data_IF_443184558054
#
_entry.id   IF_443184558054
#
_cell.length_a   1.000
_cell.length_b   1.000
_cell.length_c   1.000
_cell.angle_alpha   90.00
_cell.angle_beta   90.00
_cell.angle_gamma   90.00
#
_symmetry.space_group_name_H-M   'P 1'
#
loop_
_entity.id
_entity.type
_entity.pdbx_description
1 polymer ?
#
# COMPACT_ATOMS: atom_id res chain seq x y z
N UNK A 1 13.18 -32.45 -1.33
CA UNK A 1 11.70 -31.73 -0.21
C UNK A 1 10.95 -31.19 -1.20
N UNK A 2 9.55 -31.34 -1.01
CA UNK A 2 8.15 -30.30 -1.26
C UNK A 2 9.06 -29.48 -0.73
N UNK A 3 8.31 -28.13 -1.44
CA UNK A 3 8.72 -26.69 -1.13
C UNK A 3 7.75 -26.37 -0.17
N UNK A 4 8.08 -26.86 0.81
CA UNK A 4 7.34 -26.46 2.51
C UNK A 4 8.51 -24.95 2.86
N UNK A 5 8.09 -24.03 2.73
CA UNK A 5 8.77 -23.04 3.04
C UNK A 5 9.12 -23.37 5.04
N UNK A 6 10.64 -23.18 5.18
CA UNK A 6 11.16 -23.11 6.80
C UNK A 6 10.88 -22.32 7.29
N UNK A 7 11.13 -21.24 7.29
CA UNK A 7 10.70 -19.38 8.06
C UNK A 7 9.97 -18.61 7.21
N UNK A 8 9.58 -17.84 8.04
CA UNK A 8 8.52 -16.74 7.15
C UNK A 8 9.34 -15.91 6.16
N UNK A 9 10.68 -15.93 5.85
CA UNK A 9 11.88 -15.19 5.39
C UNK A 9 11.15 -15.97 3.74
N UNK A 10 11.42 -17.54 3.85
CA UNK A 10 11.34 -18.21 2.68
C UNK A 10 9.93 -18.33 2.25
N UNK A 11 9.31 -18.31 3.19
CA UNK A 11 7.55 -18.01 2.61
C UNK A 11 7.06 -16.49 2.04
N UNK A 12 8.08 -15.90 2.19
CA UNK A 12 7.58 -14.34 2.20
C UNK A 12 8.60 -14.65 0.32
N UNK A 13 9.53 -15.14 0.34
CA UNK A 13 10.26 -15.51 -1.11
C UNK A 13 9.39 -16.36 -1.93
N UNK A 14 9.01 -16.89 -1.87
CA UNK A 14 8.05 -18.16 -2.86
C UNK A 14 6.56 -17.56 -3.28
N UNK A 15 6.13 -17.06 -2.12
CA UNK A 15 4.73 -16.13 -2.12
C UNK A 15 5.16 -15.10 -3.36
N UNK A 16 6.02 -14.45 -2.71
CA UNK A 16 6.58 -13.23 -3.72
C UNK A 16 7.11 -13.62 -5.33
N UNK A 17 7.67 -14.61 -5.42
CA UNK A 17 8.47 -15.47 -6.58
C UNK A 17 6.84 -15.86 -7.97
N UNK A 18 6.20 -16.49 -7.25
CA UNK A 18 4.65 -16.34 -7.68
C UNK A 18 3.89 -15.43 -8.40
N UNK A 19 3.70 -14.47 -7.44
CA UNK A 19 2.95 -13.10 -7.85
C UNK A 19 4.11 -12.60 -8.76
N UNK A 20 4.67 -12.24 -8.82
CA UNK A 20 5.65 -12.11 -9.72
C UNK A 20 5.36 -12.91 -11.07
N UNK A 21 5.85 -13.84 -11.13
CA UNK A 21 5.71 -14.50 -12.48
C UNK A 21 4.18 -14.27 -12.91
N UNK A 22 3.44 -14.58 -12.11
CA UNK A 22 1.29 -14.74 -12.36
C UNK A 22 1.31 -13.02 -12.83
N UNK A 23 1.99 -12.15 -12.19
CA UNK A 23 1.74 -10.79 -12.67
C UNK A 23 2.46 -10.48 -14.16
N UNK A 24 3.48 -11.07 -14.23
CA UNK A 24 4.25 -10.86 -15.22
C UNK A 24 3.43 -11.53 -16.79
N UNK A 25 3.18 -12.51 -16.48
CA UNK A 25 2.50 -13.32 -17.64
C UNK A 25 1.43 -12.53 -17.79
N UNK A 26 0.27 -12.20 -16.67
CA UNK A 26 -0.72 -11.68 -17.12
C UNK A 26 -0.71 -10.41 -18.08
N UNK A 27 0.30 -9.38 -17.65
CA UNK A 27 0.65 -8.41 -18.02
C UNK A 27 1.08 -8.28 -19.60
N UNK A 28 1.70 -9.10 -20.17
CA UNK A 28 2.64 -9.95 -21.20
C UNK A 28 1.19 -10.46 -22.30
N UNK A 29 0.87 -11.47 -21.76
CA UNK A 29 -0.36 -12.39 -22.45
C UNK A 29 -1.38 -11.26 -22.93
N UNK A 30 -2.39 -10.68 -21.82
CA UNK A 30 -3.39 -10.14 -21.95
C UNK A 30 -3.23 -8.76 -22.68
N UNK A 31 -3.82 -8.36 -23.79
CA UNK A 31 -3.45 -6.96 -24.41
C UNK A 31 -4.65 -5.91 -23.35
N UNK A 32 -3.23 -5.45 -22.96
CA UNK A 32 -3.41 -3.50 -21.64
C UNK A 32 -4.15 -2.93 -22.85
N UNK A 33 -5.52 -2.87 -23.27
CA UNK A 33 -5.87 -1.85 -23.87
C UNK A 33 -6.47 -0.46 -22.93
N UNK A 34 -6.21 0.64 -23.73
CA UNK A 34 -7.42 1.74 -22.39
C UNK A 34 -8.23 1.62 -21.86
N UNK A 35 -9.28 0.66 -22.81
CA UNK A 35 -10.78 0.42 -22.78
C UNK A 35 -11.14 -0.64 -21.47
N UNK A 36 -10.42 -1.49 -21.23
CA UNK A 36 -10.27 -2.82 -20.32
C UNK A 36 -9.25 -1.52 -18.73
N UNK A 37 -8.36 -1.57 -18.92
CA UNK A 37 -7.71 -0.77 -17.81
C UNK A 37 -8.63 0.27 -17.32
N UNK A 38 -9.50 1.13 -18.31
CA UNK A 38 -10.51 2.05 -17.69
C UNK A 38 -11.77 1.16 -16.90
N UNK A 39 -12.20 0.31 -17.58
CA UNK A 39 -13.60 -0.36 -16.94
C UNK A 39 -12.98 -1.52 -16.09
N UNK A 40 -11.79 -2.03 -15.65
CA UNK A 40 -11.29 -2.88 -14.32
C UNK A 40 -10.91 -1.50 -13.42
N UNK A 41 -10.17 -0.14 -13.97
CA UNK A 41 -9.77 0.73 -12.40
C UNK A 41 -11.35 1.45 -12.25
N UNK A 42 -12.61 1.36 -12.90
CA UNK A 42 -13.56 1.91 -12.53
C UNK A 42 -14.47 1.04 -11.75
N UNK A 43 -14.40 -0.59 -12.25
CA UNK A 43 -14.51 -1.22 -11.47
C UNK A 43 -14.57 -1.25 -9.73
N UNK A 44 -12.83 -1.83 -9.62
CA UNK A 44 -12.71 -1.34 -8.45
C UNK A 44 -12.68 -0.43 -8.04
N UNK A 45 -12.71 0.67 -8.44
CA UNK A 45 -12.98 2.06 -7.61
C UNK A 45 -14.62 2.01 -6.85
N UNK A 46 -15.47 0.92 -7.80
CA UNK A 46 -16.89 1.07 -7.09
C UNK A 46 -16.77 0.11 -6.05
N UNK A 47 -16.01 -1.14 -6.30
CA UNK A 47 -16.15 -2.02 -5.38
C UNK A 47 -15.39 -1.85 -4.22
N UNK A 48 -14.25 -1.22 -4.19
CA UNK A 48 -13.87 -0.75 -2.93
C UNK A 48 -14.65 0.69 -2.20
N UNK A 49 -15.28 1.72 -2.60
CA UNK A 49 -16.19 2.70 -2.27
C UNK A 49 -17.20 1.97 -1.67
N UNK A 50 -17.89 1.09 -2.02
CA UNK A 50 -18.53 -0.08 -1.37
C UNK A 50 -18.19 -0.62 -0.17
N UNK A 51 -17.10 -1.17 -0.51
CA UNK A 51 -16.34 -2.14 0.31
C UNK A 51 -16.16 -1.29 1.84
N UNK A 52 -15.48 -0.40 1.54
CA UNK A 52 -15.32 0.95 2.93
C UNK A 52 -16.45 1.49 3.29
N UNK A 53 -17.77 1.57 2.77
CA UNK A 53 -18.88 1.82 2.83
C UNK A 53 -19.53 0.74 3.90
N UNK A 54 -19.18 -0.60 3.24
CA UNK A 54 -19.81 -1.65 4.35
C UNK A 54 -19.15 -1.50 5.23
N UNK A 55 -17.86 -1.75 5.87
CA UNK A 55 -17.45 -1.16 7.24
C UNK A 55 -17.57 -0.06 8.27
N UNK A 56 -17.81 0.88 7.45
CA UNK A 56 -18.33 2.01 8.20
C UNK A 56 -19.56 1.41 8.50
N UNK A 57 -20.29 1.00 8.00
CA UNK A 57 -21.80 1.13 7.85
C UNK A 57 -21.95 -0.35 9.31
N UNK A 58 -21.08 -1.28 9.07
CA UNK A 58 -20.52 -2.08 10.41
C UNK A 58 -20.58 -1.73 11.45
N UNK A 59 -19.30 -0.87 11.39
CA UNK A 59 -19.14 0.04 12.96
C UNK A 59 -20.24 0.89 13.64
N UNK A 60 -21.12 1.38 12.66
CA UNK A 60 -22.60 1.94 13.41
C UNK A 60 -23.40 1.42 13.65
N UNK A 61 -23.86 -0.36 12.74
CA UNK A 61 -24.65 -1.31 13.60
C UNK A 61 -23.70 -2.32 14.91
N UNK A 62 -22.92 -2.04 15.00
CA UNK A 62 -22.53 -2.80 16.18
C UNK A 62 -22.11 -4.06 15.99
N UNK A 63 -21.56 -4.52 14.74
CA UNK A 63 -21.46 -6.08 14.21
C UNK A 63 -19.87 -6.59 14.60
N UNK A 64 -19.47 -6.26 15.67
CA UNK A 64 -18.02 -6.29 15.65
C UNK A 64 -17.20 -5.80 14.98
N UNK A 65 -16.39 -5.61 15.53
CA UNK A 65 -14.79 -4.94 15.07
C UNK A 65 -14.25 -5.85 13.59
N UNK A 66 -14.73 -6.21 12.48
CA UNK A 66 -14.38 -6.73 11.39
C UNK A 66 -13.86 -5.52 10.67
N UNK A 67 -12.72 -5.77 10.62
CA UNK A 67 -11.92 -4.67 9.84
C UNK A 67 -11.80 -5.21 8.40
N UNK A 68 -12.51 -5.62 7.32
CA UNK A 68 -12.56 -6.18 5.78
C UNK A 68 -11.23 -5.21 5.74
N UNK A 69 -11.64 -4.19 4.86
CA UNK A 69 -10.81 -3.05 4.27
C UNK A 69 -9.35 -2.56 4.67
N UNK A 70 -8.82 -2.93 5.67
CA UNK A 70 -7.39 -2.13 5.82
C UNK A 70 -6.09 -2.31 5.35
N UNK A 71 -6.00 -3.30 4.61
CA UNK A 71 -4.78 -4.02 3.55
C UNK A 71 -5.23 -3.16 2.09
N UNK A 72 -6.41 -3.02 1.94
CA UNK A 72 -6.79 -2.28 0.70
C UNK A 72 -6.80 -0.63 0.64
N UNK A 73 -6.21 -0.09 0.90
CA UNK A 73 -6.05 1.44 0.54
C UNK A 73 -5.05 1.53 -0.55
N UNK A 74 -3.86 0.81 -0.61
CA UNK A 74 -3.17 0.84 -1.30
C UNK A 74 -4.04 0.51 -3.07
N UNK A 75 -4.57 -0.32 -2.94
CA UNK A 75 -5.08 -1.15 -4.17
C UNK A 75 -6.58 0.12 -4.83
N UNK A 76 -7.13 0.67 -3.91
CA UNK A 76 -8.09 1.22 -4.03
C UNK A 76 -7.32 2.91 -4.81
N UNK A 77 -6.55 3.40 -4.18
CA UNK A 77 -5.51 4.39 -4.99
C UNK A 77 -5.01 3.91 -6.15
N UNK A 78 -4.68 2.88 -6.25
CA UNK A 78 -4.31 2.07 -7.43
C UNK A 78 -5.26 2.40 -8.56
N UNK A 79 -6.79 1.60 -8.00
CA UNK A 79 -7.98 1.96 -8.99
C UNK A 79 -8.46 3.73 -9.50
N UNK A 80 -8.04 4.46 -8.51
CA UNK A 80 -8.43 5.54 -8.67
C UNK A 80 -7.66 6.81 -9.25
N UNK A 81 -6.14 6.73 -8.96
CA UNK A 81 -5.17 6.87 -9.64
C UNK A 81 -5.24 6.80 -11.36
N UNK A 82 -5.71 5.34 -11.40
CA UNK A 82 -5.84 5.22 -12.69
C UNK A 82 -6.76 5.21 -13.26
N UNK A 83 -8.05 5.42 -13.12
CA UNK A 83 -9.35 6.17 -13.36
C UNK A 83 -9.06 7.32 -13.79
N UNK A 84 -8.40 7.90 -13.32
CA UNK A 84 -7.62 9.41 -13.24
C UNK A 84 -6.97 9.77 -14.69
N UNK A 85 -5.98 9.14 -14.43
CA UNK A 85 -5.15 8.96 -15.46
C UNK A 85 -5.84 8.41 -16.75
N UNK A 86 -6.94 7.68 -16.70
CA UNK A 86 -7.46 7.59 -18.09
C UNK A 86 -8.07 8.24 -18.64
N UNK A 87 -8.90 9.12 -18.03
CA UNK A 87 -9.48 10.09 -18.11
C UNK A 87 -9.02 11.07 -18.95
N UNK A 88 -7.44 11.31 -18.30
CA UNK A 88 -6.40 12.17 -19.51
C UNK A 88 -6.48 12.13 -20.20
N UNK A 89 -5.93 10.50 -20.78
CA UNK A 89 -5.83 9.89 -22.12
C UNK A 89 -7.00 10.35 -22.70
N UNK A 90 -7.94 9.47 -22.59
CA UNK A 90 -9.35 10.03 -23.07
C UNK A 90 -9.71 11.38 -23.78
N UNK A 91 -9.33 12.25 -22.40
CA UNK A 91 -9.92 13.97 -23.02
C UNK A 91 -8.39 14.52 -24.02
N UNK A 92 -7.73 14.20 -23.95
CA UNK A 92 -6.03 14.18 -25.15
C UNK A 92 -7.11 13.57 -26.07
N UNK A 93 -7.58 12.41 -26.51
CA UNK A 93 -7.97 11.88 -27.83
C UNK A 93 -9.19 12.52 -28.17
N UNK A 94 -9.38 13.74 -27.45
CA UNK A 94 -11.08 14.12 -28.06
C UNK A 94 -12.40 13.34 -27.58
N UNK A 95 -12.24 12.76 -26.36
CA UNK A 95 -13.12 12.17 -26.06
C UNK A 95 -14.39 13.25 -25.23
N UNK A 96 -15.68 13.02 -25.14
CA UNK A 96 -15.88 13.68 -24.16
C UNK A 96 -16.30 13.25 -22.88
N UNK A 97 -15.16 13.27 -21.68
CA UNK A 97 -15.12 12.27 -20.51
C UNK A 97 -15.81 13.48 -19.49
N UNK A 98 -16.81 14.23 -19.59
CA UNK A 98 -17.38 14.93 -18.14
C UNK A 98 -17.93 14.33 -17.25
N UNK A 99 -18.95 13.36 -17.61
CA UNK A 99 -19.99 12.77 -16.71
C UNK A 99 -19.17 11.75 -16.54
N UNK A 100 -17.96 11.05 -16.92
CA UNK A 100 -17.04 10.20 -16.15
C UNK A 100 -16.33 10.52 -15.23
N UNK A 101 -15.64 11.91 -15.56
CA UNK A 101 -14.62 12.49 -14.51
C UNK A 101 -15.64 13.02 -13.37
N UNK A 102 -17.34 13.29 -12.95
CA UNK A 102 -17.72 13.59 -12.27
C UNK A 102 -18.16 12.50 -11.50
N UNK A 103 -18.25 11.40 -12.14
CA UNK A 103 -18.26 9.64 -11.28
C UNK A 103 -17.16 9.53 -10.56
N UNK A 104 -16.02 9.85 -11.02
CA UNK A 104 -14.81 9.63 -10.51
C UNK A 104 -14.91 9.84 -9.28
N UNK A 105 -14.87 11.62 -9.79
CA UNK A 105 -15.19 12.71 -8.43
C UNK A 105 -15.78 12.21 -7.12
N UNK A 106 -17.10 11.71 -7.25
CA UNK A 106 -18.09 11.13 -6.70
C UNK A 106 -17.09 9.60 -5.82
N UNK A 107 -16.85 8.59 -6.48
CA UNK A 107 -16.32 7.57 -6.08
C UNK A 107 -14.76 8.30 -5.28
N UNK A 108 -13.84 8.83 -5.87
CA UNK A 108 -12.77 9.55 -4.95
C UNK A 108 -13.28 10.11 -3.59
N UNK A 109 -14.33 11.06 -3.84
CA UNK A 109 -14.60 11.39 -2.41
C UNK A 109 -15.44 10.29 -1.19
N UNK A 110 -16.26 9.46 -2.13
CA UNK A 110 -17.17 8.49 -1.06
C UNK A 110 -15.74 7.28 -0.31
N UNK A 111 -14.63 7.17 -1.15
CA UNK A 111 -13.69 6.37 -0.70
C UNK A 111 -12.82 7.16 0.56
N UNK A 112 -12.62 8.89 -0.05
CA UNK A 112 -12.11 9.44 1.13
C UNK A 112 -12.80 9.68 2.70
N UNK A 113 -14.46 9.71 2.51
CA UNK A 113 -14.86 9.80 3.85
C UNK A 113 -15.13 8.41 4.05
N UNK A 114 -15.40 7.89 3.48
CA UNK A 114 -15.63 6.25 4.53
C UNK A 114 -14.51 5.32 4.93
N UNK A 115 -13.43 5.47 3.70
CA UNK A 115 -11.94 4.62 4.19
C UNK A 115 -11.11 5.57 5.55
N UNK A 116 -11.23 7.16 5.20
CA UNK A 116 -11.21 7.84 6.23
C UNK A 116 -11.49 8.47 7.88
N UNK A 117 -13.19 7.67 7.95
CA UNK A 117 -13.67 7.01 9.24
C UNK A 117 -12.97 6.03 9.13
N UNK A 118 -13.03 5.38 8.96
CA UNK A 118 -12.69 3.25 8.96
C UNK A 118 -11.02 3.38 10.13
N UNK A 119 -10.43 3.74 8.53
CA UNK A 119 -8.97 3.46 8.80
C UNK A 119 -7.76 4.44 9.46
N UNK A 120 -7.18 3.64 10.66
CA UNK A 120 -6.65 4.56 11.47
C UNK A 120 -5.14 5.73 10.69
N UNK A 121 -4.68 4.37 10.10
CA UNK A 121 -3.59 5.11 8.96
C UNK A 121 -4.28 5.32 7.66
N UNK A 122 -4.96 5.25 7.00
CA UNK A 122 -5.43 5.25 5.38
C UNK A 122 -5.40 6.62 5.20
N UNK A 123 -5.88 7.89 5.57
CA UNK A 123 -6.21 9.31 5.09
C UNK A 123 -4.85 9.49 4.96
N UNK A 124 -3.66 9.10 5.92
CA UNK A 124 -1.99 9.81 5.70
C UNK A 124 -1.98 9.06 3.97
N UNK A 125 -1.81 7.35 4.22
CA UNK A 125 -1.82 6.51 2.97
C UNK A 125 -2.09 7.17 1.72
N UNK A 126 -3.63 7.82 1.67
CA UNK A 126 -4.54 7.91 0.68
C UNK A 126 -4.26 9.37 0.29
N UNK A 127 -4.01 10.47 1.19
CA UNK A 127 -3.35 11.68 0.75
C UNK A 127 -2.18 11.65 -0.12
N UNK A 128 -1.33 11.34 0.91
CA UNK A 128 -0.10 11.06 0.09
C UNK A 128 0.03 9.96 -1.38
N UNK A 129 -0.97 9.34 -1.57
CA UNK A 129 -1.14 8.80 -2.73
C UNK A 129 -1.36 9.69 -3.32
N UNK A 130 -2.74 10.44 -3.36
CA UNK A 130 -3.26 11.32 -3.92
C UNK A 130 -1.98 12.56 -4.32
N UNK A 131 -1.92 12.78 -3.90
CA UNK A 131 -0.74 13.66 -4.12
C UNK A 131 0.43 13.52 -4.63
N UNK A 132 1.13 12.20 -5.01
CA UNK A 132 2.01 11.09 -5.91
C UNK A 132 1.32 10.97 -7.31
N UNK A 133 0.30 11.18 -6.85
CA UNK A 133 -0.12 10.40 -8.12
C UNK A 133 -0.73 11.63 -8.95
N UNK A 134 -1.38 12.84 -8.24
CA UNK A 134 -1.72 14.13 -9.82
C UNK A 134 -0.30 14.82 -9.69
N UNK A 135 0.77 14.01 -9.24
CA UNK A 135 1.91 14.80 -9.45
C UNK A 135 2.62 13.60 -10.88
N UNK A 136 2.22 12.52 -10.74
CA UNK A 136 3.00 11.81 -12.21
C UNK A 136 2.13 11.60 -13.40
N UNK A 137 0.62 12.37 -12.76
CA UNK A 137 -0.25 12.03 -14.28
C UNK A 137 0.29 13.99 -14.52
N UNK A 138 0.53 15.03 -13.74
CA UNK A 138 0.88 16.05 -14.26
C UNK A 138 2.52 16.21 -14.98
N UNK A 139 3.26 15.36 -14.54
CA UNK A 139 4.31 14.91 -15.44
C UNK A 139 3.73 14.35 -16.55
N UNK A 140 2.84 13.33 -16.45
CA UNK A 140 2.68 12.03 -17.37
C UNK A 140 2.31 13.17 -18.90
N UNK A 141 1.55 14.30 -18.74
CA UNK A 141 0.38 14.76 -19.74
C UNK A 141 1.06 16.37 -19.85
N UNK A 142 1.98 16.61 -19.76
CA UNK A 142 3.43 17.80 -19.87
C UNK A 142 2.33 18.84 -19.06
N UNK A 143 1.36 18.70 -18.04
CA UNK A 143 0.76 19.92 -17.58
C UNK A 143 1.86 20.62 -16.89
N UNK A 144 1.04 22.15 -16.16
CA UNK A 144 1.79 23.04 -15.49
C UNK A 144 1.90 22.30 -14.49
N UNK A 145 3.15 22.39 -13.89
CA UNK A 145 3.48 21.63 -12.20
C UNK A 145 2.17 21.44 -11.30
N UNK A 146 2.16 20.36 -10.63
CA UNK A 146 1.21 20.15 -10.08
C UNK A 146 1.86 21.24 -8.34
N UNK A 147 2.91 20.54 -8.00
CA UNK A 147 4.00 21.30 -7.22
C UNK A 147 4.09 22.75 -7.42
N UNK A 148 3.31 23.63 -7.58
CA UNK A 148 2.72 24.83 -6.64
C UNK A 148 2.62 25.27 -5.46
N UNK A 149 3.56 25.89 -4.91
CA UNK A 149 3.56 26.23 -3.04
C UNK A 149 2.00 26.55 -2.74
N UNK A 150 0.95 26.83 -3.27
CA UNK A 150 -0.58 27.73 -3.43
C UNK A 150 -1.19 25.67 -3.21
N UNK A 151 -0.96 24.81 -4.15
CA UNK A 151 -1.57 23.68 -4.56
C UNK A 151 -0.91 22.66 -3.43
N UNK A 152 0.53 22.85 -3.10
CA UNK A 152 0.65 22.11 -1.51
C UNK A 152 -0.09 22.32 -0.59
N UNK A 153 -0.11 23.71 -0.28
CA UNK A 153 -0.45 24.61 0.65
C UNK A 153 -1.96 24.27 1.28
N UNK A 154 -2.53 23.73 -0.08
CA UNK A 154 -3.81 23.78 -0.08
C UNK A 154 -4.23 21.68 0.26
N UNK A 155 -3.57 21.12 -0.33
CA UNK A 155 -3.17 19.87 0.41
C UNK A 155 -2.71 19.69 1.94
N UNK A 156 -2.49 20.28 1.99
CA UNK A 156 -1.61 20.28 3.86
C UNK A 156 -2.94 20.57 4.74
N UNK A 157 -3.12 21.82 3.83
CA UNK A 157 -4.61 22.27 4.70
C UNK A 157 -5.56 21.43 4.42
N UNK A 158 -5.83 20.62 3.49
CA UNK A 158 -7.43 19.73 3.88
C UNK A 158 -6.68 18.47 4.43
N UNK A 159 -5.41 18.23 4.48
CA UNK A 159 -5.00 16.92 5.32
C UNK A 159 -5.46 17.32 6.93
N UNK A 160 -4.50 18.89 7.37
CA UNK A 160 -5.06 19.55 8.81
C UNK A 160 -6.54 19.30 8.88
N UNK A 161 -7.20 20.27 8.01
CA UNK A 161 -8.89 20.09 8.51
C UNK A 161 -9.11 18.86 8.46
N UNK A 162 -9.05 17.45 8.03
CA UNK A 162 -9.82 16.17 7.77
C UNK A 162 -9.19 16.33 9.21
N UNK A 163 -7.77 16.09 9.99
CA UNK A 163 -7.32 15.55 11.08
C UNK A 163 -8.46 16.85 12.23
N UNK A 164 -8.78 17.66 12.05
CA UNK A 164 -9.67 18.67 13.25
C UNK A 164 -10.73 17.81 13.24
N UNK A 165 -11.57 18.05 11.95
CA UNK A 165 -12.66 17.15 11.86
C UNK A 165 -13.22 15.75 12.35
N UNK A 166 -11.78 14.70 12.44
CA UNK A 166 -12.20 13.62 12.83
C UNK A 166 -11.67 13.94 14.35
N UNK A 167 -11.28 14.43 14.80
CA UNK A 167 -10.98 15.12 16.67
C UNK A 167 -12.13 15.30 16.77
N UNK A 168 -12.76 16.55 16.19
CA UNK A 168 -14.16 16.71 16.78
C UNK A 168 -14.92 15.63 16.81
N UNK A 169 -14.82 14.85 15.89
CA UNK A 169 -16.17 13.84 15.41
C UNK A 169 -15.96 12.91 16.67
N UNK A 170 -14.82 12.75 17.05
CA UNK A 170 -14.34 11.80 18.09
C UNK A 170 -14.83 12.21 19.46
N UNK A 171 -14.40 13.63 19.42
CA UNK A 171 -15.05 14.36 20.65
C UNK A 171 -16.75 14.41 20.71
N UNK A 172 -17.79 14.37 19.82
CA UNK A 172 -18.79 14.47 19.91
C UNK A 172 -19.26 12.63 19.98
N UNK A 173 -18.70 12.32 19.48
CA UNK A 173 -19.75 10.84 19.14
C UNK A 173 -18.98 9.98 20.65
N UNK A 174 -17.96 10.38 21.19
CA UNK A 174 -16.92 9.32 22.20
C UNK A 174 -16.45 8.32 21.64
N UNK A 175 -16.04 8.21 20.63
CA UNK A 175 -15.78 6.95 20.17
C UNK A 175 -14.36 7.68 19.70
N UNK A 176 -13.25 6.99 20.75
CA UNK A 176 -11.47 7.14 20.47
C UNK A 176 -11.33 6.86 19.15
N UNK A 177 -11.56 5.85 17.96
CA UNK A 177 -11.80 4.96 16.68
C UNK A 177 -11.30 6.52 15.74
N UNK A 178 -12.08 7.21 16.46
CA UNK A 178 -11.93 8.86 15.60
C UNK A 178 -10.47 9.43 15.45
N UNK A 179 -10.21 10.11 17.13
CA UNK A 179 -9.47 10.65 17.43
C UNK A 179 -7.91 10.32 16.84
N UNK A 180 -7.51 11.31 16.07
CA UNK A 180 -5.99 11.46 15.34
C UNK A 180 -4.89 11.59 16.73
N UNK A 181 -5.37 12.51 17.69
CA UNK A 181 -4.37 13.08 18.77
C UNK A 181 -4.45 11.40 19.92
N UNK A 182 -5.70 10.89 19.85
CA UNK A 182 -5.42 9.76 21.18
C UNK A 182 -4.22 8.57 20.21
N UNK A 183 -4.17 8.92 18.78
CA UNK A 183 -2.95 7.72 18.36
C UNK A 183 -1.90 8.54 17.85
N UNK A 184 -1.45 9.72 17.72
CA UNK A 184 -0.35 10.36 18.25
C UNK A 184 0.48 9.92 19.64
N UNK A 185 -0.47 10.13 20.79
CA UNK A 185 0.07 9.61 21.74
C UNK A 185 0.28 8.61 22.50
N UNK A 186 -0.48 7.77 21.65
CA UNK A 186 -0.27 6.32 22.12
C UNK A 186 1.27 5.70 21.10
N UNK A 187 1.52 6.35 20.32
CA UNK A 187 2.48 5.80 19.38
C UNK A 187 3.32 6.48 20.25
N UNK A 188 3.58 7.59 21.08
CA UNK A 188 5.17 8.17 21.64
C UNK A 188 5.11 7.31 22.92
N UNK A 189 4.22 6.77 23.60
CA UNK A 189 4.26 5.87 25.10
C UNK A 189 4.72 4.90 24.46
N UNK A 190 3.87 4.16 23.40
CA UNK A 190 4.54 2.75 23.14
C UNK A 190 5.65 2.57 22.75
N UNK A 191 5.97 3.35 21.50
CA UNK A 191 7.34 3.25 20.23
C UNK A 191 8.43 3.32 21.14
N UNK A 192 8.70 4.14 21.98
CA UNK A 192 9.75 4.37 22.45
C UNK A 192 11.08 3.11 23.55
N UNK A 193 9.70 2.60 23.95
CA UNK A 193 10.42 1.03 24.49
C UNK A 193 11.24 0.13 23.55
N UNK A 194 10.16 -0.02 22.62
CA UNK A 194 10.28 -0.47 21.76
C UNK A 194 11.60 -0.10 20.84
N UNK A 195 11.84 0.62 21.10
CA UNK A 195 12.66 1.53 19.58
C UNK A 195 14.23 1.05 20.20
N UNK A 196 14.02 1.31 21.11
CA UNK A 196 15.66 1.04 22.34
C UNK A 196 15.90 -0.68 21.95
N UNK A 197 14.93 -1.26 22.60
CA UNK A 197 14.63 -2.93 22.37
C UNK A 197 14.93 -3.24 21.04
N UNK A 198 14.93 -3.01 19.96
CA UNK A 198 14.69 -3.36 18.42
C UNK A 198 16.39 -3.19 18.20
N UNK A 199 16.88 -1.17 18.30
CA UNK A 199 18.41 -1.24 17.95
C UNK A 199 19.33 -1.69 18.64
N UNK A 200 18.80 -2.14 19.96
CA UNK A 200 19.98 -3.12 20.90
C UNK A 200 20.10 -4.42 20.36
N UNK A 201 19.09 -5.08 19.72
CA UNK A 201 19.18 -6.51 19.62
C UNK A 201 19.49 -6.70 18.14
N UNK A 202 19.23 -5.83 16.97
CA UNK A 202 19.56 -5.84 15.87
C UNK A 202 20.68 -6.29 15.37
N UNK A 203 21.29 -7.85 14.72
CA UNK A 203 21.99 -7.88 14.03
C UNK A 203 22.06 -7.52 12.69
N UNK A 204 23.61 -7.53 11.52
CA UNK A 204 23.77 -7.97 10.66
C UNK A 204 22.53 -9.00 9.80
N UNK A 205 22.46 -9.90 10.33
CA UNK A 205 21.38 -11.03 9.77
C UNK A 205 20.31 -11.34 11.23
N UNK A 206 19.39 -11.19 11.23
CA UNK A 206 18.48 -11.36 11.81
C UNK A 206 18.65 -10.73 13.37
N UNK A 207 18.42 -11.26 14.29
CA UNK A 207 18.48 -10.43 16.12
C UNK A 207 19.18 -11.30 16.88
N UNK A 208 19.31 -10.67 18.10
CA UNK A 208 20.03 -11.88 18.90
C UNK A 208 18.85 -12.99 19.45
N UNK A 209 19.20 -14.49 19.73
CA UNK A 209 18.55 -15.17 20.09
C UNK A 209 17.99 -14.61 21.46
N UNK A 210 16.47 -15.12 21.27
CA UNK A 210 15.85 -14.81 22.58
C UNK A 210 15.91 -13.41 22.94
N UNK A 211 15.90 -12.61 21.91
CA UNK A 211 15.36 -11.30 22.54
C UNK A 211 13.82 -10.92 21.87
N UNK A 212 13.44 -11.97 21.09
CA UNK A 212 12.18 -12.27 20.44
C UNK A 212 10.96 -12.59 21.71
N UNK A 213 9.45 -11.91 21.40
CA UNK A 213 8.44 -12.55 22.60
C UNK A 213 8.87 -14.10 22.51
N UNK A 214 9.19 -14.92 21.55
CA UNK A 214 9.51 -16.31 21.56
C UNK A 214 9.93 -16.86 23.24
N UNK A 215 11.44 -16.02 23.62
CA UNK A 215 12.26 -16.15 24.49
C UNK A 215 13.24 -16.74 23.78
N UNK A 216 13.20 -18.19 24.46
CA UNK A 216 14.15 -19.37 24.61
C UNK A 216 13.93 -20.19 22.71
N UNK A 217 12.61 -20.08 22.45
CA UNK A 217 12.10 -21.08 21.03
C UNK A 217 12.81 -20.01 20.13
N UNK A 218 13.36 -18.30 20.07
CA UNK A 218 13.43 -17.48 19.02
C UNK A 218 14.52 -17.79 18.32
N UNK A 219 14.84 -18.56 17.22
CA UNK A 219 15.86 -18.92 16.25
C UNK A 219 17.06 -17.57 16.03
N UNK A 220 16.21 -16.53 16.61
CA UNK A 220 17.46 -15.17 16.05
C UNK A 220 16.81 -14.93 14.78
N UNK A 221 16.32 -15.43 13.70
CA UNK A 221 16.18 -15.10 12.40
C UNK A 221 14.47 -15.51 12.24
N UNK A 222 13.83 -14.56 10.94
CA UNK A 222 12.17 -14.60 10.56
C UNK A 222 11.29 -15.37 11.80
N UNK A 223 11.21 -14.70 13.12
CA UNK A 223 10.44 -14.63 14.07
C UNK A 223 9.28 -14.47 13.67
N UNK A 224 8.78 -14.08 12.76
CA UNK A 224 7.48 -14.01 12.22
C UNK A 224 6.85 -12.20 13.28
N UNK A 225 7.87 -11.58 13.45
CA UNK A 225 7.20 -9.93 12.88
C UNK A 225 7.23 -9.37 11.56
N UNK A 226 7.57 -10.11 10.74
CA UNK A 226 6.97 -9.85 9.37
C UNK A 226 6.65 -10.87 8.67
N UNK A 227 5.36 -10.77 8.61
CA UNK A 227 4.92 -12.24 8.01
C UNK A 227 3.87 -12.23 6.98
N UNK A 228 3.91 -13.03 6.09
CA UNK A 228 2.44 -13.28 5.27
C UNK A 228 1.30 -13.76 5.84
N UNK A 229 0.04 -13.47 5.26
CA UNK A 229 -1.48 -13.20 5.94
C UNK A 229 -1.63 -14.51 6.80
N UNK A 230 -1.79 -14.74 7.86
CA UNK A 230 -2.06 -15.70 8.79
C UNK A 230 -2.93 -17.04 8.58
N UNK A 231 -4.00 -16.51 7.83
CA UNK A 231 -4.79 -17.08 6.85
C UNK A 231 -3.87 -17.96 5.82
N UNK A 232 -3.20 -17.80 5.17
CA UNK A 232 -2.17 -18.12 4.20
C UNK A 232 -1.31 -19.24 5.06
N UNK A 233 -0.63 -19.14 6.04
CA UNK A 233 0.03 -19.94 6.84
C UNK A 233 -0.85 -20.96 7.66
N UNK A 234 -1.88 -20.79 8.33
CA UNK A 234 -2.84 -21.87 8.35
C UNK A 234 -3.41 -22.57 7.52
N UNK A 235 -3.41 -21.83 6.37
CA UNK A 235 -4.39 -22.83 5.03
C UNK A 235 -3.49 -23.79 4.79
N UNK A 236 -2.08 -23.44 4.02
CA UNK A 236 -0.96 -24.60 4.36
C UNK A 236 -0.30 -25.18 5.14
N UNK A 237 -1.10 -25.40 6.06
CA UNK A 237 -0.45 -25.88 7.75
C UNK A 237 1.03 -25.96 8.11
N UNK A 238 1.96 -24.64 7.29
CA UNK A 238 3.12 -24.55 7.77
C UNK A 238 3.61 -24.30 9.09
N UNK A 239 4.39 -24.98 9.67
CA UNK A 239 4.83 -25.41 11.37
C UNK A 239 5.76 -24.04 11.94
N UNK A 240 5.47 -22.42 11.31
CA UNK A 240 5.67 -21.18 11.70
C UNK A 240 5.60 -20.87 13.05
N UNK A 241 6.27 -20.48 13.97
CA UNK A 241 5.49 -19.85 14.89
C UNK A 241 4.61 -18.63 14.84
N UNK A 242 3.75 -18.73 15.45
CA UNK A 242 2.59 -18.17 15.29
C UNK A 242 1.80 -17.48 16.53
N UNK A 243 1.42 -15.94 16.03
CA UNK A 243 1.74 -15.34 17.45
C UNK A 243 0.08 -15.46 17.64
N UNK A 244 -0.19 -16.32 19.07
CA UNK A 244 -1.44 -16.40 19.20
C UNK A 244 -1.73 -15.52 20.06
N UNK A 245 -3.13 -14.94 20.40
CA UNK A 245 -4.06 -15.44 21.49
C UNK A 245 -4.20 -14.39 22.30
N UNK A 246 -3.07 -13.53 22.54
CA UNK A 246 -3.33 -12.82 23.88
C UNK A 246 -2.87 -11.09 23.34
N UNK A 247 -3.13 -10.99 22.49
CA UNK A 247 -2.58 -9.52 22.06
C UNK A 247 -3.68 -8.39 21.28
N UNK A 248 -5.20 -8.84 21.14
CA UNK A 248 -6.01 -7.91 20.84
C UNK A 248 -6.31 -7.06 21.35
N UNK A 249 -5.84 -7.00 22.61
CA UNK A 249 -5.43 -5.45 23.84
C UNK A 249 -4.16 -4.99 24.35
N UNK A 250 -3.09 -6.07 23.14
CA UNK A 250 -1.47 -5.70 23.98
C UNK A 250 -0.82 -5.98 22.63
N UNK A 251 -1.36 -5.75 21.35
CA UNK A 251 -0.44 -5.57 20.21
C UNK A 251 0.10 -4.20 20.00
N UNK A 252 -0.07 -3.53 20.87
CA UNK A 252 0.49 -2.02 20.20
C UNK A 252 1.96 -1.80 20.81
N UNK A 253 2.74 -2.67 21.15
CA UNK A 253 3.71 -2.39 22.18
C UNK A 253 5.04 -2.21 21.05
N UNK A 254 5.32 -3.16 19.88
CA UNK A 254 6.43 -3.49 19.18
C UNK A 254 5.64 -3.56 17.95
N UNK A 255 4.38 -3.66 17.70
CA UNK A 255 4.00 -4.03 15.78
C UNK A 255 3.24 -3.31 15.44
N UNK A 256 2.55 -2.31 16.11
CA UNK A 256 1.34 -1.09 15.68
C UNK A 256 1.84 -0.06 15.36
N UNK A 257 2.75 0.45 15.79
CA UNK A 257 3.42 1.71 16.03
C UNK A 257 4.60 2.26 15.45
N UNK A 258 5.49 1.11 15.47
CA UNK A 258 6.66 1.29 15.12
C UNK A 258 6.95 1.88 13.70
N UNK A 259 8.00 2.01 12.50
CA UNK A 259 8.04 2.44 11.10
C UNK A 259 8.50 1.25 11.13
N UNK A 260 8.00 0.42 9.86
CA UNK A 260 8.11 -0.59 9.63
C UNK A 260 9.67 -0.96 9.16
N UNK A 261 10.68 -0.20 8.63
CA UNK A 261 11.87 -0.38 8.29
C UNK A 261 12.51 -0.97 10.02
N UNK A 262 12.03 -0.91 11.18
CA UNK A 262 12.39 -1.44 12.17
C UNK A 262 12.05 -2.82 12.82
N UNK A 263 10.78 -3.27 12.13
CA UNK A 263 10.16 -4.21 12.04
C UNK A 263 11.30 -5.39 11.27
N UNK A 264 11.37 -4.95 10.05
CA UNK A 264 12.31 -5.57 8.85
C UNK A 264 13.79 -5.63 9.48
N UNK A 265 14.40 -4.89 9.89
CA UNK A 265 15.34 -4.99 10.51
C UNK A 265 15.73 -5.91 11.92
N UNK A 266 14.98 -5.52 12.56
CA UNK A 266 14.88 -6.72 13.77
C UNK A 266 14.51 -8.25 13.28
N UNK A 267 13.37 -8.41 12.26
CA UNK A 267 13.19 -9.66 11.64
C UNK A 267 14.23 -10.33 10.79
N UNK A 268 14.78 -9.58 9.56
CA UNK A 268 16.01 -9.57 9.10
C UNK A 268 17.83 -9.43 9.17
N UNK A 269 17.24 -8.69 10.33
CA UNK A 269 18.69 -7.66 10.39
C UNK A 269 19.06 -6.67 9.26
N UNK A 270 19.81 -5.93 9.50
CA UNK A 270 20.42 -4.87 8.91
C UNK A 270 20.45 -4.68 7.28
N UNK A 271 20.98 -6.08 6.47
CA UNK A 271 20.94 -6.94 5.19
C UNK A 271 19.57 -7.04 4.42
N UNK A 272 18.62 -7.22 5.83
CA UNK A 272 17.32 -7.60 5.25
C UNK A 272 16.26 -6.31 4.87
N UNK A 273 16.68 -5.38 5.46
CA UNK A 273 16.40 -3.99 5.22
C UNK A 273 16.95 -3.02 4.47
N UNK A 274 18.53 -3.38 4.19
CA UNK A 274 19.20 -2.37 3.31
C UNK A 274 18.68 -3.19 2.01
N UNK A 275 18.36 -4.88 1.69
CA UNK A 275 17.69 -5.12 0.63
C UNK A 275 16.64 -4.56 0.24
N UNK A 276 15.45 -4.31 1.06
CA UNK A 276 14.06 -4.15 0.99
C UNK A 276 14.09 -2.50 0.55
N UNK A 277 15.19 -1.40 0.81
CA UNK A 277 15.38 -0.17 0.47
C UNK A 277 15.62 -0.22 -0.82
N UNK A 278 16.97 -1.23 -0.99
CA UNK A 278 17.35 -1.36 -2.27
C UNK A 278 16.35 -1.66 -3.42
N UNK A 279 15.30 -2.59 -3.11
CA UNK A 279 14.08 -3.46 -3.50
C UNK A 279 13.16 -1.88 -3.76
N UNK A 280 13.00 -1.38 -2.85
CA UNK A 280 11.94 -0.56 -3.21
C UNK A 280 12.70 0.93 -3.98
N UNK A 281 13.60 1.57 -3.82
CA UNK A 281 14.13 2.31 -4.94
C UNK A 281 14.85 1.74 -6.21
N UNK A 282 14.98 0.29 -6.51
CA UNK A 282 14.85 -0.57 -7.85
C UNK A 282 13.28 -0.57 -8.43
N UNK A 283 13.22 -0.47 -7.56
CA UNK A 283 11.10 -0.60 -8.32
C UNK A 283 10.73 0.93 -8.74
N UNK A 284 10.78 1.76 -8.04
CA UNK A 284 10.38 3.44 -8.19
C UNK A 284 11.23 3.50 -9.53
N UNK A 285 12.30 3.75 -9.50
CA UNK A 285 12.91 4.22 -10.51
C UNK A 285 13.13 3.52 -12.06
N UNK A 286 12.72 1.76 -11.77
CA UNK A 286 12.43 1.11 -13.13
C UNK A 286 11.39 1.92 -13.51
N UNK A 287 10.13 2.44 -12.31
CA UNK A 287 9.00 2.34 -13.09
C UNK A 287 8.74 3.66 -14.02
N UNK A 288 9.81 4.64 -12.92
CA UNK A 288 9.89 6.24 -13.74
C UNK A 288 10.34 6.09 -14.87
N UNK A 289 11.42 5.15 -15.22
CA UNK A 289 12.25 5.13 -16.72
C UNK A 289 11.00 4.30 -17.73
N UNK A 290 10.46 3.05 -17.39
CA UNK A 290 9.15 2.46 -18.16
C UNK A 290 8.24 4.01 -18.18
N UNK A 291 7.88 4.71 -17.63
CA UNK A 291 6.65 5.71 -17.50
C UNK A 291 7.10 7.02 -18.77
N UNK A 292 9.01 7.46 -18.74
CA UNK A 292 9.01 8.07 -19.64
C UNK A 292 8.69 7.25 -21.38
N UNK A 293 9.63 6.24 -20.79
CA UNK A 293 9.17 5.35 -22.67
C UNK A 293 7.82 5.62 -23.08
N UNK A 294 6.98 5.00 -22.39
CA UNK A 294 5.40 4.86 -22.38
C UNK A 294 5.06 6.55 -22.69
N UNK A 295 5.41 7.71 -22.35
CA UNK A 295 4.89 8.70 -22.90
C UNK A 295 5.99 9.41 -24.06
N UNK A 296 6.78 9.34 -24.13
CA UNK A 296 8.04 9.39 -25.35
C UNK A 296 6.81 8.57 -26.96
N UNK A 297 6.44 7.39 -26.55
CA UNK A 297 5.87 6.71 -27.45
C UNK A 297 4.61 6.66 -27.53
N UNK A 298 3.32 7.37 -26.81
CA UNK A 298 2.31 8.17 -26.96
C UNK A 298 2.67 9.32 -27.70
N UNK A 299 3.74 10.38 -27.09
CA UNK A 299 3.60 11.32 -28.33
C UNK A 299 3.95 11.26 -29.54
N UNK A 300 4.42 9.53 -29.81
CA UNK A 300 4.58 9.45 -31.35
C UNK A 300 3.00 9.09 -32.03
N UNK A 301 2.26 9.09 -31.16
CA UNK A 301 1.18 8.58 -31.41
C UNK A 301 0.48 7.00 -31.59
N UNK A 302 1.85 6.43 -30.83
CA UNK A 302 1.64 4.74 -30.62
C UNK A 302 0.43 4.64 -29.45
N UNK A 303 -0.64 4.18 -30.27
CA UNK A 303 -2.08 4.33 -29.16
C UNK A 303 -2.22 3.00 -28.21
N UNK A 304 -0.76 2.04 -28.82
CA UNK A 304 -0.57 0.67 -28.40
C UNK A 304 -0.44 0.47 -26.64
N UNK A 305 0.09 1.82 -25.86
CA UNK A 305 0.88 1.88 -24.99
C UNK A 305 0.45 2.56 -23.67
N UNK A 306 -1.14 3.82 -24.70
CA UNK A 306 -1.95 3.86 -23.59
C UNK A 306 -2.76 2.82 -21.96
N UNK A 307 -3.22 1.82 -22.40
CA UNK A 307 -3.49 1.52 -21.05
C UNK A 307 -2.25 1.12 -20.16
N UNK A 308 -1.29 1.05 -20.64
CA UNK A 308 0.11 -0.13 -20.08
C UNK A 308 0.22 1.39 -19.78
N UNK A 309 0.25 2.62 -20.02
CA UNK A 309 1.32 4.26 -19.06
C UNK A 309 0.03 3.74 -18.08
N UNK A 310 -1.08 4.50 -18.06
CA UNK A 310 -2.13 4.79 -17.15
C UNK A 310 -2.27 3.27 -16.04
N UNK A 311 -2.15 1.97 -16.30
CA UNK A 311 -1.64 1.19 -15.25
C UNK A 311 -0.33 1.46 -14.64
N UNK A 312 0.35 2.11 -15.05
CA UNK A 312 2.20 1.93 -14.23
C UNK A 312 1.68 3.60 -13.80
N UNK A 313 1.33 4.37 -14.01
CA UNK A 313 0.76 5.43 -13.19
C UNK A 313 0.03 5.12 -11.71
N UNK A 314 -1.04 4.14 -11.79
CA UNK A 314 -1.93 3.91 -10.84
C UNK A 314 -0.95 3.00 -9.83
N UNK A 315 -0.15 2.09 -10.59
CA UNK A 315 0.62 1.20 -9.90
C UNK A 315 1.66 1.35 -8.98
N UNK A 316 2.57 2.53 -9.43
CA UNK A 316 3.66 3.28 -8.82
C UNK A 316 3.16 4.46 -7.77
N UNK A 317 1.83 5.18 -8.44
CA UNK A 317 1.36 5.75 -7.13
C UNK A 317 1.05 4.63 -6.01
N UNK A 318 0.44 3.78 -6.12
CA UNK A 318 -0.02 3.30 -4.62
C UNK A 318 1.38 2.48 -4.01
N UNK A 319 2.41 1.83 -5.44
CA UNK A 319 3.22 1.42 -4.43
C UNK A 319 4.93 2.42 -3.85
N UNK A 320 4.51 3.43 -4.28
CA UNK A 320 5.11 4.74 -3.68
C UNK A 320 4.79 5.15 -2.37
N UNK A 321 3.09 5.03 -2.10
CA UNK A 321 2.35 5.80 -1.31
C UNK A 321 2.23 4.42 0.33
N UNK A 322 2.20 3.34 -0.63
CA UNK A 322 2.51 2.30 0.59
C UNK A 322 3.76 1.80 1.13
N UNK A 323 4.84 2.49 0.44
CA UNK A 323 6.10 2.31 0.81
C UNK A 323 6.76 3.25 1.70
N UNK A 324 6.21 4.67 1.31
CA UNK A 324 6.51 5.53 2.03
C UNK A 324 6.01 5.11 3.74
N UNK A 325 4.54 5.50 3.77
CA UNK A 325 3.35 4.92 5.17
C UNK A 325 4.43 4.08 5.86
N UNK A 326 4.31 2.85 4.76
CA UNK A 326 4.90 1.64 5.70
C UNK A 326 5.86 1.03 6.19
N UNK A 327 7.10 1.88 5.52
CA UNK A 327 8.63 1.68 5.94
C UNK A 327 8.60 2.93 6.96
N UNK A 328 8.09 4.13 7.42
CA UNK A 328 8.94 5.07 7.98
C UNK A 328 7.22 5.41 8.42
N UNK A 329 6.12 5.19 8.53
CA UNK A 329 4.80 5.60 9.61
C UNK A 329 4.74 4.41 10.05
N UNK A 330 4.10 3.59 9.58
CA UNK A 330 3.51 2.08 10.22
C UNK A 330 3.83 0.79 9.81
N UNK A 331 4.50 -0.10 10.69
CA UNK A 331 4.75 -1.45 10.04
C UNK A 331 3.40 -2.15 9.67
N UNK A 332 2.89 -1.96 10.21
CA UNK A 332 0.92 -2.53 9.86
C UNK A 332 0.94 -2.63 8.37
N UNK A 333 1.40 -1.50 7.34
CA UNK A 333 1.05 -1.22 6.10
C UNK A 333 2.43 -1.85 5.22
N UNK A 334 3.31 -3.00 5.57
CA UNK A 334 4.19 -3.58 5.36
C UNK A 334 4.07 -5.22 5.77
N UNK A 335 2.87 -5.31 6.62
CA UNK A 335 2.79 -6.60 7.17
C UNK A 335 1.69 -7.36 7.08
N UNK A 336 1.61 -9.04 7.19
CA UNK A 336 0.22 -9.16 7.08
C UNK A 336 -0.38 -9.21 5.09
N UNK A 337 -1.45 -8.52 5.23
CA UNK A 337 -2.30 -8.70 3.99
C UNK A 337 -1.90 -7.64 3.44
N UNK A 338 -1.42 -6.36 4.16
CA UNK A 338 -0.41 -5.39 3.66
C UNK A 338 1.11 -5.69 2.86
N UNK A 339 1.56 -6.55 3.62
CA UNK A 339 2.90 -7.06 2.78
C UNK A 339 2.19 -8.21 1.34
N UNK A 340 1.76 -8.60 1.15
CA UNK A 340 0.58 -9.53 0.12
C UNK A 340 0.59 -7.92 -0.97
N UNK A 341 -0.22 -7.20 -0.95
CA UNK A 341 -0.43 -5.99 -1.49
C UNK A 341 1.00 -5.29 -1.80
N UNK A 342 1.74 -4.69 -1.26
CA UNK A 342 3.19 -3.87 -1.28
C UNK A 342 3.89 -5.56 -2.22
N UNK A 343 4.05 -6.38 -2.19
CA UNK A 343 4.49 -6.88 -3.27
C UNK A 343 4.06 -7.58 -4.78
N UNK A 344 2.75 -7.28 -4.78
CA UNK A 344 1.78 -7.69 -5.58
C UNK A 344 1.46 -6.03 -6.45
N UNK A 345 1.63 -5.04 -5.96
CA UNK A 345 2.20 -3.55 -6.44
C UNK A 345 3.25 -3.33 -6.92
N UNK A 346 4.55 -4.00 -6.69
CA UNK A 346 5.73 -3.94 -6.92
C UNK A 346 5.92 -4.96 -8.34
N UNK A 347 5.33 -5.97 -7.70
CA UNK A 347 5.26 -6.47 -9.13
C UNK A 347 4.64 -6.26 -10.37
N UNK A 348 3.10 -5.60 -9.95
CA UNK A 348 2.56 -4.80 -10.78
C UNK A 348 3.69 -3.40 -11.64
N UNK A 349 4.16 -2.72 -11.20
CA UNK A 349 5.45 -1.96 -11.98
C UNK A 349 6.49 -2.37 -12.31
N UNK A 350 6.96 -3.87 -11.84
CA UNK A 350 8.28 -4.66 -12.65
C UNK A 350 8.04 -5.07 -14.07
N UNK A 351 6.80 -5.89 -14.15
CA UNK A 351 6.23 -6.44 -14.88
C UNK A 351 5.74 -5.96 -16.77
N UNK A 352 6.06 -4.63 -16.37
CA UNK A 352 6.21 -3.96 -17.56
C UNK A 352 7.97 -3.47 -17.70
N UNK A 353 8.34 -3.97 -17.12
CA UNK A 353 10.08 -4.28 -17.88
C UNK A 353 9.94 -5.91 -19.03
N UNK A 354 9.60 -6.40 -18.30
CA UNK A 354 9.56 -7.87 -18.92
C UNK A 354 8.20 -8.17 -20.58
N UNK A 355 9.32 -8.06 -21.17
CA UNK A 355 8.42 -8.38 -23.16
C UNK A 355 8.35 -9.57 -23.48
N UNK A 356 7.74 -10.31 -23.36
CA UNK A 356 7.54 -11.33 -24.03
C UNK A 356 8.06 -11.03 -25.88
N UNK A 357 9.11 -11.99 -26.30
CA UNK A 357 9.74 -11.91 -27.75
C UNK A 357 8.42 -12.53 -28.26
N UNK A 358 7.21 -12.01 -28.83
CA UNK A 358 6.40 -12.61 -30.12
C UNK A 358 7.27 -12.98 -31.38
N UNK A 359 7.50 -13.94 -31.41
CA UNK A 359 8.00 -14.65 -32.83
C UNK A 359 6.83 -14.46 -33.43
#
# INVERSE_FOLDING_TARGET
MPLIAQDHFQFILEIGAIIFALVAFTINLVPISLSIITFLSLFLSVAFTLLFGADLAMLFLSFGQNEFTHPFGPIALLAIITSLASLKVMEDSGVNVKSLQKFVFILLIGVTIFGGLMHRSFLLLWILGLFVGYFLISKSFRQKSFLTIKRVLIFCGLGGAAFVCLELLSAITHMEIFSPLLRITRIETNSLASLKMVLHNTQLIGHTPGSAYWGAEDTGFASGYISLPMSFILLFGLPFPLFYGVLVTKKDAIDYMLPGIFGYSFDFGYLGLIALIGFTLFTIIIGLMVLREYRARREKNNKKYLGKEVLLIGSLTAFIAQAIVGMFIFNRSINGTALLTFIFLASLVISHVISLKRN
#
